data_IF_148097583388
#
_entry.id   IF_148097583388
#
_cell.length_a   1.000
_cell.length_b   1.000
_cell.length_c   1.000
_cell.angle_alpha   90.00
_cell.angle_beta   90.00
_cell.angle_gamma   90.00
#
_symmetry.space_group_name_H-M   'P 1'
#
loop_
_entity.id
_entity.type
_entity.pdbx_description
1 polymer ?
#
# COMPACT_ATOMS: atom_id res chain seq x y z
N UNK A 1 1.99 11.88 -4.76
CA UNK A 1 1.37 13.33 -4.67
C UNK A 1 1.41 13.42 -5.75
N UNK A 2 0.41 13.83 -6.46
CA UNK A 2 -0.44 14.83 -7.66
C UNK A 2 -1.15 13.87 -8.09
N UNK A 3 -1.20 12.20 -8.14
CA UNK A 3 -2.51 11.35 -8.63
C UNK A 3 -2.66 10.03 -7.69
N UNK A 4 -2.33 10.47 -6.07
CA UNK A 4 -2.73 9.35 -5.46
C UNK A 4 -1.76 8.28 -5.70
N UNK A 5 -1.05 7.92 -6.42
CA UNK A 5 -0.63 6.53 -6.90
C UNK A 5 1.07 6.75 -6.09
N UNK A 6 1.20 5.40 -5.67
CA UNK A 6 2.64 4.90 -5.22
C UNK A 6 3.82 3.82 -6.28
N UNK A 7 4.34 4.35 -6.47
CA UNK A 7 5.46 3.67 -7.33
C UNK A 7 5.97 2.63 -6.78
N UNK A 8 6.51 1.84 -7.05
CA UNK A 8 7.43 0.73 -6.24
C UNK A 8 8.42 0.09 -7.57
N UNK A 9 9.43 -0.30 -6.74
CA UNK A 9 10.65 -0.43 -7.40
C UNK A 9 11.35 -1.89 -7.15
N UNK A 10 11.54 -3.06 -7.67
CA UNK A 10 12.29 -3.97 -7.36
C UNK A 10 13.88 -3.45 -7.14
N UNK A 11 14.11 -4.12 -5.70
CA UNK A 11 15.67 -3.76 -5.54
C UNK A 11 16.50 -5.05 -5.68
N UNK A 12 17.27 -4.70 -6.58
CA UNK A 12 18.26 -5.72 -6.80
C UNK A 12 19.44 -6.05 -5.86
N UNK A 13 19.02 -7.08 -5.77
CA UNK A 13 20.43 -7.75 -4.68
C UNK A 13 22.08 -7.86 -5.31
N UNK A 14 22.82 -7.43 -4.92
CA UNK A 14 24.15 -7.66 -5.57
C UNK A 14 25.31 -6.58 -5.11
N UNK A 15 26.44 -6.89 -5.01
CA UNK A 15 27.63 -6.24 -4.44
C UNK A 15 27.74 -4.86 -5.21
N UNK A 16 27.29 -4.68 -6.33
CA UNK A 16 27.02 -3.48 -6.99
C UNK A 16 26.33 -2.28 -6.78
N UNK A 17 26.39 -1.69 -5.83
CA UNK A 17 25.55 -0.34 -5.03
C UNK A 17 25.05 0.48 -6.19
N UNK A 18 25.19 0.46 -7.60
CA UNK A 18 25.38 1.20 -8.63
C UNK A 18 24.07 0.74 -9.67
N UNK A 19 23.40 -0.06 -9.26
CA UNK A 19 22.36 -0.64 -10.12
C UNK A 19 21.30 0.32 -9.98
N UNK A 20 20.49 0.57 -10.96
CA UNK A 20 19.14 1.60 -11.28
C UNK A 20 18.76 0.42 -10.83
N UNK A 21 17.59 1.16 -9.71
CA UNK A 21 16.16 -0.08 -9.62
C UNK A 21 15.05 -0.14 -10.72
N UNK A 22 14.59 -1.65 -10.83
CA UNK A 22 13.82 -1.52 -12.02
C UNK A 22 12.30 -1.07 -11.51
N UNK A 23 11.42 -0.28 -12.34
CA UNK A 23 10.37 -0.23 -12.57
C UNK A 23 9.39 -1.28 -12.01
N UNK A 24 8.54 -2.10 -11.18
CA UNK A 24 7.52 -2.75 -10.53
C UNK A 24 6.07 -2.51 -10.43
N UNK A 25 5.65 -1.69 -11.09
CA UNK A 25 4.26 -1.08 -11.12
C UNK A 25 4.02 0.03 -10.34
N UNK A 26 2.80 0.30 -10.32
CA UNK A 26 2.00 1.40 -9.60
C UNK A 26 0.95 1.00 -8.59
N UNK A 27 0.44 1.37 -7.49
CA UNK A 27 -0.67 0.98 -6.92
C UNK A 27 -1.04 2.17 -6.26
N UNK A 28 -2.69 2.45 -5.75
CA UNK A 28 -3.68 3.41 -5.27
C UNK A 28 -3.87 2.49 -3.82
N UNK A 29 -3.74 3.01 -2.20
CA UNK A 29 -4.48 2.51 -1.42
C UNK A 29 -5.87 3.48 -1.77
N UNK A 30 -6.76 2.94 -1.83
CA UNK A 30 -8.43 2.87 -2.37
C UNK A 30 -9.15 2.93 -0.88
N UNK A 31 -10.26 3.11 -0.56
CA UNK A 31 -11.31 3.03 0.51
C UNK A 31 -11.43 1.77 0.70
N UNK A 32 -11.50 0.97 1.83
CA UNK A 32 -12.30 -0.57 1.76
C UNK A 32 -13.40 -0.77 2.43
N UNK A 33 -13.67 0.75 2.73
CA UNK A 33 -15.12 0.41 2.96
C UNK A 33 -15.76 1.47 2.97
N UNK A 34 -17.40 2.11 3.52
CA UNK A 34 -17.68 3.18 3.48
C UNK A 34 -17.22 4.44 4.47
N UNK A 35 -16.68 3.16 5.44
CA UNK A 35 -16.28 4.15 6.88
C UNK A 35 -14.55 4.24 6.71
N UNK A 36 -13.82 3.28 5.66
CA UNK A 36 -12.27 3.47 5.80
C UNK A 36 -12.40 3.41 4.38
N UNK A 37 -11.58 4.59 4.18
CA UNK A 37 -11.39 5.72 2.74
C UNK A 37 -9.58 4.96 2.73
N UNK A 38 -9.61 5.90 1.41
CA UNK A 38 -8.22 5.27 0.86
C UNK A 38 -7.20 6.10 1.19
N UNK A 39 -6.04 6.42 0.56
CA UNK A 39 -5.31 7.69 1.17
C UNK A 39 -4.98 8.46 0.04
N UNK A 40 -5.10 10.12 0.11
CA UNK A 40 -4.74 10.88 -0.66
C UNK A 40 -3.64 11.95 -0.06
N UNK A 41 -3.13 13.09 -1.03
CA UNK A 41 -1.96 13.91 -0.66
C UNK A 41 -1.04 13.60 0.14
N UNK A 42 -0.77 12.01 -0.20
CA UNK A 42 0.56 11.67 0.83
C UNK A 42 1.67 12.08 0.77
N UNK A 43 2.44 12.41 1.67
CA UNK A 43 3.47 12.85 1.73
C UNK A 43 4.64 11.73 2.50
N UNK A 44 4.49 10.49 3.04
CA UNK A 44 4.70 9.60 3.79
C UNK A 44 4.76 8.38 4.10
N UNK A 45 4.99 7.75 3.59
CA UNK A 45 5.32 6.10 3.95
C UNK A 45 6.15 5.42 4.09
N UNK A 46 5.71 4.25 5.08
CA UNK A 46 6.91 3.26 5.51
C UNK A 46 6.65 1.86 5.22
N UNK A 47 7.63 1.15 5.42
CA UNK A 47 7.02 -0.54 4.96
C UNK A 47 7.93 -1.54 5.75
N UNK A 48 7.61 -2.37 6.31
CA UNK A 48 8.28 -3.65 7.35
C UNK A 48 8.03 -5.03 6.72
N UNK A 49 8.57 -5.55 5.97
CA UNK A 49 8.95 -6.88 5.07
C UNK A 49 8.65 -8.06 6.09
N UNK A 50 8.87 -8.18 7.61
CA UNK A 50 8.50 -9.54 8.36
C UNK A 50 7.39 -9.08 8.88
N UNK A 51 6.70 -10.21 9.44
CA UNK A 51 5.30 -10.58 9.84
C UNK A 51 5.23 -9.90 11.21
N UNK A 52 4.33 -9.12 11.74
CA UNK A 52 3.76 -8.24 12.49
C UNK A 52 2.53 -9.02 13.42
N UNK A 53 2.32 -9.76 13.96
CA UNK A 53 0.68 -10.34 14.71
C UNK A 53 0.65 -11.37 13.35
N UNK A 54 -0.70 -11.92 13.88
CA UNK A 54 -1.54 -12.34 12.96
C UNK A 54 -2.65 -11.58 12.33
N UNK A 55 -2.88 -10.36 12.04
CA UNK A 55 -3.05 -9.14 11.47
C UNK A 55 -2.54 -8.91 10.33
N UNK A 56 -1.00 -9.17 10.05
CA UNK A 56 -0.23 -8.76 9.31
C UNK A 56 0.71 -9.48 8.74
N UNK A 57 0.11 -10.94 8.37
CA UNK A 57 1.40 -12.10 8.51
C UNK A 57 2.47 -12.04 7.65
N UNK A 58 2.22 -11.17 6.67
CA UNK A 58 3.34 -10.60 5.52
C UNK A 58 3.60 -9.38 5.15
N UNK A 59 4.12 -8.26 6.48
CA UNK A 59 3.93 -7.56 6.63
C UNK A 59 2.90 -6.01 6.54
N UNK A 60 3.65 -5.09 6.74
CA UNK A 60 2.64 -4.13 6.88
C UNK A 60 3.51 -2.58 5.95
N UNK A 61 2.42 -2.17 4.74
CA UNK A 61 2.82 -0.86 4.67
C UNK A 61 1.64 -0.12 5.54
N UNK A 62 2.46 1.42 5.78
CA UNK A 62 1.52 2.42 6.39
C UNK A 62 2.21 3.74 5.77
N UNK A 63 0.94 4.50 5.05
CA UNK A 63 0.89 5.43 4.71
C UNK A 63 0.48 6.42 4.77
N UNK A 64 0.51 7.91 4.89
CA UNK A 64 0.27 8.97 5.39
C UNK A 64 -1.11 8.75 4.31
N UNK A 65 -2.03 9.86 5.26
CA UNK A 65 -3.35 10.13 4.37
C UNK A 65 -3.61 12.11 4.53
N UNK A 66 -3.52 12.44 3.89
CA UNK A 66 -3.71 14.08 4.35
C UNK A 66 -5.27 14.75 4.29
N UNK A 67 -5.81 13.53 3.57
CA UNK A 67 -7.76 14.14 4.14
C UNK A 67 -8.13 12.62 4.16
N UNK A 68 -7.90 12.49 5.58
CA UNK A 68 -8.87 11.54 6.17
C UNK A 68 -10.01 11.76 6.74
N UNK A 69 -10.64 10.56 6.59
CA UNK A 69 -12.21 10.49 6.64
C UNK A 69 -12.57 9.94 7.77
N UNK A 70 -14.05 9.76 8.32
CA UNK A 70 -14.47 10.45 8.77
C UNK A 70 -13.67 11.74 9.40
N UNK A 71 -13.66 13.11 8.98
CA UNK A 71 -13.19 14.18 9.69
C UNK A 71 -13.90 14.82 10.83
N UNK A 72 -13.45 14.66 11.95
CA UNK A 72 -14.44 15.36 13.59
C UNK A 72 -14.75 16.57 12.57
N UNK A 73 -15.72 17.36 13.39
CA UNK A 73 -16.26 18.57 14.16
C UNK A 73 -16.00 18.93 12.39
N UNK A 74 -15.89 19.00 11.57
CA UNK A 74 -15.64 19.62 10.17
C UNK A 74 -14.60 20.06 10.08
N UNK A 75 -13.21 19.45 10.79
CA UNK A 75 -12.31 20.01 10.71
C UNK A 75 -11.11 19.11 9.44
N UNK A 76 -10.13 19.64 8.30
CA UNK A 76 -9.08 18.70 8.05
C UNK A 76 -8.88 18.01 9.09
N UNK A 77 -8.61 16.58 8.57
CA UNK A 77 -7.99 15.27 9.84
C UNK A 77 -6.79 14.81 8.47
N UNK A 78 -5.73 14.75 9.07
CA UNK A 78 -4.49 13.38 8.41
C UNK A 78 -4.76 12.41 8.66
N UNK A 79 -4.04 11.49 8.80
CA UNK A 79 -4.36 9.95 9.19
C UNK A 79 -3.25 9.10 8.78
N UNK A 80 -2.97 7.73 8.83
CA UNK A 80 -2.55 6.71 8.73
C UNK A 80 -3.12 5.53 7.91
N UNK A 81 -3.06 4.90 6.98
CA UNK A 81 -3.58 3.81 6.50
C UNK A 81 -2.67 2.87 6.99
N UNK A 82 -3.08 1.81 6.98
CA UNK A 82 -2.40 0.26 7.37
C UNK A 82 -2.51 -0.52 6.63
N UNK A 83 -1.50 -0.99 5.81
CA UNK A 83 -1.78 -2.00 4.19
C UNK A 83 -1.65 -3.24 4.70
N UNK A 84 -2.09 -4.21 4.65
CA UNK A 84 -1.42 -5.76 4.61
C UNK A 84 -0.48 -5.72 3.20
N UNK A 85 0.52 -5.85 3.26
CA UNK A 85 2.04 -6.27 2.43
C UNK A 85 1.58 -7.14 1.25
N UNK A 86 0.82 -8.12 1.93
CA UNK A 86 0.07 -9.30 0.86
C UNK A 86 -0.65 -8.74 -0.49
N UNK A 87 -1.22 -7.98 0.13
CA UNK A 87 -2.31 -7.17 -0.66
C UNK A 87 -1.87 -6.24 -1.66
N UNK A 88 -0.98 -5.27 -1.33
CA UNK A 88 0.17 -4.90 -2.25
C UNK A 88 0.85 -5.45 -3.03
N UNK A 89 1.43 -6.53 -2.43
CA UNK A 89 2.12 -7.54 -3.56
C UNK A 89 1.48 -8.34 -4.40
N UNK A 90 0.13 -8.39 -4.28
CA UNK A 90 -1.09 -9.45 -5.15
C UNK A 90 -1.01 -8.22 -6.56
N UNK A 91 -1.39 -6.75 -5.91
CA UNK A 91 -1.77 -5.51 -7.10
C UNK A 91 -0.99 -5.35 -7.51
N UNK A 92 0.59 -5.86 -7.44
CA UNK A 92 1.66 -5.66 -8.19
C UNK A 92 2.01 -7.23 -9.19
N UNK A 93 1.57 -7.97 -9.14
CA UNK A 93 1.46 -9.00 -9.56
C UNK A 93 2.82 -10.01 -8.86
N UNK A 94 3.26 -9.27 -7.57
CA UNK A 94 4.64 -10.17 -7.14
C UNK A 94 4.00 -10.92 -5.86
N UNK A 95 2.88 -11.74 -5.81
CA UNK A 95 2.57 -12.98 -4.98
C UNK A 95 3.22 -13.60 -5.86
N UNK A 96 4.29 -14.49 -5.12
CA UNK A 96 4.66 -15.86 -5.77
C UNK A 96 4.31 -16.36 -6.92
N UNK A 97 4.78 -17.08 -7.92
CA UNK A 97 4.45 -17.39 -9.12
C UNK A 97 3.62 -18.55 -8.53
N UNK A 98 2.21 -18.24 -8.91
CA UNK A 98 1.05 -18.74 -9.87
C UNK A 98 0.78 -17.83 -10.54
N UNK A 99 0.87 -17.61 -12.22
CA UNK A 99 0.60 -17.14 -13.26
C UNK A 99 -0.63 -16.38 -13.51
N UNK A 100 -0.98 -15.06 -12.96
CA UNK A 100 -2.65 -14.80 -14.26
C UNK A 100 -2.22 -13.31 -14.02
N UNK A 101 -1.89 -13.07 -15.51
CA UNK A 101 -2.12 -11.49 -15.63
C UNK A 101 -3.43 -11.10 -15.64
N UNK A 102 -3.89 -9.95 -14.66
CA UNK A 102 -5.24 -9.65 -14.63
C UNK A 102 -5.40 -9.03 -13.62
N UNK A 103 -5.94 -7.61 -14.00
CA UNK A 103 -6.45 -6.22 -13.04
C UNK A 103 -7.24 -6.61 -12.62
N UNK A 104 -7.33 -7.35 -11.14
CA UNK A 104 -8.53 -7.48 -10.19
C UNK A 104 -8.11 -6.53 -8.88
N UNK A 105 -9.51 -5.65 -8.98
CA UNK A 105 -10.05 -4.70 -8.25
C UNK A 105 -10.12 -5.98 -6.89
N UNK A 106 -9.03 -5.77 -5.59
CA UNK A 106 -9.88 -6.56 -4.44
C UNK A 106 -9.73 -4.95 -2.99
N UNK A 107 -10.75 -4.97 -3.22
CA UNK A 107 -11.20 -4.58 -1.86
C UNK A 107 -11.69 -5.62 -1.18
N UNK A 108 -10.69 -5.82 0.16
CA UNK A 108 -11.40 -7.26 1.11
C UNK A 108 -11.58 -6.36 2.55
N UNK A 109 -12.92 -6.98 3.00
CA UNK A 109 -13.52 -6.57 4.61
C UNK A 109 -12.21 -7.11 5.30
N UNK A 110 -11.84 -6.38 6.18
CA UNK A 110 -11.19 -6.65 7.60
C UNK A 110 -12.07 -5.94 8.90
N UNK A 111 -12.79 -6.75 9.49
CA UNK A 111 -13.89 -6.79 10.43
C UNK A 111 -12.44 -7.37 11.37
N UNK A 112 -12.19 -6.98 12.58
CA UNK A 112 -13.32 -6.30 13.61
C UNK A 112 -11.44 -5.46 14.48
#
# INVERSE_FOLDING_TARGET
QGDDTFAAYARRAGRENRAVPVYAGGFRVTAASATLDGAEVCDGAAVRSEPLGSRYPGGLLVVQDGNATPAQDGREATGFKFVDLRKVRGALGLAGSVGRTGTEKVAEKVTE
#
